data_IF_976823144609
#
_entry.id   IF_976823144609
#
_cell.length_a   1.000
_cell.length_b   1.000
_cell.length_c   1.000
_cell.angle_alpha   90.00
_cell.angle_beta   90.00
_cell.angle_gamma   90.00
#
_symmetry.space_group_name_H-M   'P 1'
#
loop_
_entity.id
_entity.type
_entity.pdbx_description
1 polymer ?
#
# COMPACT_ATOMS: atom_id res chain seq x y z
N UNK A 1 -7.35 5.71 -68.40
CA UNK A 1 -6.77 4.34 -67.33
C UNK A 1 -5.62 5.28 -66.60
N UNK A 2 -6.16 5.75 -65.47
CA UNK A 2 -5.06 5.97 -64.37
C UNK A 2 -5.80 4.87 -63.25
N UNK A 3 -4.59 3.94 -62.57
CA UNK A 3 -4.87 3.10 -61.95
C UNK A 3 -4.58 3.89 -60.63
N UNK A 4 -4.91 4.04 -59.62
CA UNK A 4 -4.61 4.37 -58.45
C UNK A 4 -4.20 3.03 -57.58
N UNK A 5 -3.01 3.19 -56.87
CA UNK A 5 -2.56 1.88 -56.21
C UNK A 5 -2.46 2.69 -54.65
N UNK A 6 -2.91 1.80 -54.31
CA UNK A 6 -3.09 2.27 -52.52
C UNK A 6 -2.13 2.03 -52.05
N UNK A 7 -1.49 2.97 -50.92
CA UNK A 7 0.19 2.98 -49.96
C UNK A 7 -0.41 2.29 -48.91
N UNK A 8 0.92 0.87 -48.83
CA UNK A 8 1.19 0.30 -47.72
C UNK A 8 0.93 0.88 -46.46
N UNK A 9 0.21 0.65 -45.05
CA UNK A 9 0.13 1.33 -44.28
C UNK A 9 0.96 0.80 -43.17
N UNK A 10 1.62 1.25 -42.96
CA UNK A 10 2.67 0.50 -41.55
C UNK A 10 2.31 1.41 -40.28
N UNK A 11 2.01 0.12 -39.65
CA UNK A 11 1.66 0.20 -38.42
C UNK A 11 2.75 0.86 -37.68
N UNK A 12 2.86 1.94 -36.92
CA UNK A 12 3.65 2.37 -36.24
C UNK A 12 3.42 1.94 -34.60
N UNK A 13 4.52 1.45 -33.82
CA UNK A 13 4.27 0.65 -32.26
C UNK A 13 3.92 2.07 -31.62
N UNK A 14 2.69 1.24 -30.45
CA UNK A 14 1.91 2.44 -29.63
C UNK A 14 2.62 2.87 -28.92
N UNK A 15 2.86 3.93 -27.75
CA UNK A 15 3.92 4.65 -26.91
C UNK A 15 3.61 3.92 -25.56
N UNK A 16 4.94 4.24 -24.54
CA UNK A 16 4.97 3.17 -23.55
C UNK A 16 4.13 4.45 -22.93
N UNK A 17 3.33 3.38 -21.79
CA UNK A 17 2.24 3.87 -21.18
C UNK A 17 3.27 4.49 -19.26
N UNK A 18 3.51 5.73 -19.73
CA UNK A 18 3.86 6.00 -18.12
C UNK A 18 3.28 6.62 -17.20
N UNK A 19 2.21 5.87 -16.64
CA UNK A 19 1.83 5.98 -15.54
C UNK A 19 1.25 4.11 -14.90
N UNK A 20 2.33 3.76 -14.59
CA UNK A 20 2.04 2.71 -14.04
C UNK A 20 1.92 2.92 -12.57
N UNK A 21 0.26 2.83 -12.12
CA UNK A 21 0.01 2.77 -10.96
C UNK A 21 1.00 1.91 -10.01
N UNK A 22 1.67 2.74 -9.12
CA UNK A 22 2.78 1.43 -7.92
C UNK A 22 2.03 0.65 -7.41
N UNK A 23 0.91 0.39 -7.08
CA UNK A 23 0.36 -0.60 -6.67
C UNK A 23 0.32 -1.72 -7.52
N UNK A 24 0.73 -1.84 -8.70
CA UNK A 24 0.10 -2.65 -9.93
C UNK A 24 1.64 -3.73 -10.17
N UNK A 25 2.37 -3.20 -9.96
CA UNK A 25 4.16 -3.86 -9.86
C UNK A 25 4.02 -4.80 -8.97
N UNK A 26 3.95 -4.04 -8.16
CA UNK A 26 3.76 -5.19 -6.57
C UNK A 26 2.95 -6.39 -6.86
N UNK A 27 1.84 -6.28 -7.09
CA UNK A 27 1.07 -7.33 -7.27
C UNK A 27 1.53 -8.47 -8.38
N UNK A 28 0.90 -8.03 -9.36
CA UNK A 28 1.85 -8.39 -10.33
C UNK A 28 3.94 -9.37 -10.39
N UNK A 29 4.20 -8.98 -9.70
CA UNK A 29 5.54 -9.41 -9.29
C UNK A 29 5.01 -10.78 -8.61
N UNK A 30 4.29 -10.25 -7.42
CA UNK A 30 4.07 -11.36 -6.64
C UNK A 30 3.52 -12.63 -7.42
N UNK A 31 2.41 -12.34 -8.29
CA UNK A 31 1.82 -13.17 -9.17
C UNK A 31 3.22 -14.28 -10.28
N UNK A 32 3.89 -14.09 -10.65
CA UNK A 32 4.97 -14.28 -11.26
C UNK A 32 5.59 -14.81 -10.62
N UNK A 33 6.07 -14.46 -9.24
CA UNK A 33 6.65 -15.34 -8.52
C UNK A 33 5.73 -16.21 -7.57
N UNK A 34 4.57 -16.47 -7.39
CA UNK A 34 3.61 -17.80 -7.04
C UNK A 34 3.63 -18.77 -8.42
N UNK A 35 3.50 -17.86 -9.38
CA UNK A 35 3.39 -18.86 -10.57
C UNK A 35 5.01 -19.69 -10.65
N UNK A 36 6.11 -19.07 -10.47
CA UNK A 36 7.28 -19.98 -10.59
C UNK A 36 7.85 -21.07 -9.00
N UNK A 37 6.65 -20.31 -8.27
CA UNK A 37 7.44 -21.33 -6.91
C UNK A 37 6.32 -22.80 -6.93
N UNK A 38 5.10 -22.63 -7.54
CA UNK A 38 4.22 -23.75 -8.13
C UNK A 38 5.13 -24.61 -9.26
N UNK A 39 5.87 -23.90 -10.14
CA UNK A 39 6.11 -24.28 -11.54
C UNK A 39 7.23 -25.12 -11.39
N UNK A 40 8.52 -24.76 -9.99
CA UNK A 40 9.58 -25.13 -9.02
C UNK A 40 9.02 -25.50 -8.21
N UNK A 41 8.92 -26.58 -7.36
CA UNK A 41 8.54 -26.92 -5.60
C UNK A 41 9.54 -26.76 -4.89
N UNK A 42 11.09 -26.84 -5.29
CA UNK A 42 12.14 -27.14 -4.96
C UNK A 42 12.32 -25.09 -4.52
N UNK A 43 12.04 -24.25 -5.20
CA UNK A 43 12.36 -23.22 -4.92
C UNK A 43 11.43 -22.28 -3.68
N UNK A 44 10.07 -23.16 -3.39
CA UNK A 44 8.96 -22.72 -2.62
C UNK A 44 9.59 -22.51 -0.83
N UNK A 45 10.70 -23.73 -0.28
CA UNK A 45 11.12 -23.10 0.53
C UNK A 45 11.97 -21.94 0.96
N UNK A 46 12.99 -21.76 0.40
CA UNK A 46 13.93 -20.54 0.04
C UNK A 46 12.95 -18.95 -0.23
N UNK A 47 12.01 -19.47 -1.19
CA UNK A 47 11.42 -17.85 -1.76
C UNK A 47 10.66 -17.93 -0.03
N UNK A 48 9.87 -19.08 0.11
CA UNK A 48 8.99 -18.25 1.67
C UNK A 48 9.78 -17.77 2.74
N UNK A 49 11.37 -18.32 2.65
CA UNK A 49 12.12 -18.00 3.41
C UNK A 49 12.89 -16.25 3.47
N UNK A 50 12.60 -15.85 2.42
CA UNK A 50 13.27 -14.43 1.52
C UNK A 50 11.92 -13.98 1.84
N UNK A 51 10.74 -14.06 1.91
CA UNK A 51 9.62 -13.37 2.21
C UNK A 51 9.66 -13.15 3.56
N UNK A 52 9.65 -13.64 4.33
CA UNK A 52 9.83 -14.14 5.75
C UNK A 52 10.81 -13.18 6.23
N UNK A 53 11.94 -12.95 5.68
CA UNK A 53 13.19 -11.56 5.47
C UNK A 53 12.78 -10.62 4.82
N UNK A 54 12.49 -10.29 4.37
CA UNK A 54 11.44 -9.05 3.52
C UNK A 54 10.53 -8.58 4.56
N UNK A 55 9.52 -8.96 5.08
CA UNK A 55 8.63 -8.68 6.75
C UNK A 55 9.91 -8.14 7.93
N UNK A 56 10.77 -9.02 8.17
CA UNK A 56 11.58 -8.88 9.06
C UNK A 56 12.44 -7.44 8.73
N UNK A 57 12.75 -7.42 7.69
CA UNK A 57 13.36 -6.20 7.32
C UNK A 57 12.43 -4.77 7.56
N UNK A 58 10.88 -5.07 7.21
CA UNK A 58 10.41 -3.74 7.30
C UNK A 58 10.08 -3.58 8.77
N UNK A 59 10.05 -4.60 9.87
CA UNK A 59 9.80 -4.85 11.01
C UNK A 59 11.42 -4.20 11.77
N UNK A 60 12.21 -4.49 10.89
CA UNK A 60 13.54 -3.45 11.34
C UNK A 60 13.63 -2.07 10.86
N UNK A 61 13.08 -1.53 10.14
CA UNK A 61 13.07 0.43 9.54
C UNK A 61 11.82 0.60 10.54
N UNK A 62 10.86 -0.60 11.10
CA UNK A 62 9.31 0.50 12.05
C UNK A 62 9.97 0.34 13.37
N UNK A 63 10.92 -0.12 13.83
CA UNK A 63 11.16 -0.08 14.90
C UNK A 63 12.80 0.59 15.49
N UNK A 64 13.73 1.00 14.43
CA UNK A 64 14.92 1.27 14.56
C UNK A 64 14.63 2.92 15.17
N UNK A 65 15.08 3.39 16.22
CA UNK A 65 14.75 4.78 16.20
C UNK A 65 15.64 5.88 15.51
N UNK A 66 16.27 5.59 15.08
CA UNK A 66 16.74 6.40 13.77
C UNK A 66 16.09 6.68 12.63
N UNK A 67 14.65 6.26 12.14
CA UNK A 67 13.86 6.16 11.36
C UNK A 67 12.87 6.68 11.61
N UNK A 68 11.85 7.72 11.03
CA UNK A 68 10.64 8.21 11.07
C UNK A 68 10.10 8.22 9.97
N UNK A 69 8.89 7.84 10.37
CA UNK A 69 7.60 7.47 8.93
C UNK A 69 7.25 8.71 7.90
N UNK A 70 7.97 9.12 6.88
CA UNK A 70 7.58 10.17 6.37
C UNK A 70 5.82 10.12 5.82
N UNK A 71 5.35 11.38 6.75
CA UNK A 71 4.30 11.63 6.28
C UNK A 71 4.16 11.58 4.82
N UNK A 72 3.64 11.11 3.82
CA UNK A 72 2.93 11.27 2.68
C UNK A 72 2.49 12.93 2.88
N UNK A 73 3.31 13.75 1.96
CA UNK A 73 2.45 15.24 2.49
C UNK A 73 0.82 15.21 1.29
N UNK A 74 0.19 15.11 1.93
CA UNK A 74 -1.05 15.43 1.50
C UNK A 74 -1.21 16.80 0.76
N UNK A 75 -0.66 17.23 0.03
CA UNK A 75 -1.33 18.43 -0.98
C UNK A 75 -2.98 19.12 0.04
N UNK A 76 -2.89 20.17 0.65
CA UNK A 76 -3.59 20.58 1.05
C UNK A 76 -4.99 20.45 0.17
N UNK A 77 -6.22 19.36 0.54
CA UNK A 77 -7.64 19.74 0.22
C UNK A 77 -7.99 20.71 1.08
N UNK A 78 -7.88 21.72 0.34
CA UNK A 78 -8.50 23.31 1.00
C UNK A 78 -9.75 22.82 0.86
N UNK A 79 -10.25 22.63 2.45
CA UNK A 79 -11.97 22.23 2.47
C UNK A 79 -12.43 24.05 2.34
N UNK A 80 -12.82 24.28 1.96
CA UNK A 80 -13.84 25.59 1.29
C UNK A 80 -15.16 24.73 1.02
N UNK A 81 -15.78 24.18 2.27
CA UNK A 81 -17.35 23.57 2.82
C UNK A 81 -18.14 25.20 1.58
N UNK A 82 -17.92 24.56 0.52
CA UNK A 82 -19.10 25.75 -0.09
C UNK A 82 -20.79 24.96 0.11
N UNK A 83 -21.52 25.09 0.49
CA UNK A 83 -22.79 25.06 0.56
C UNK A 83 -23.61 24.57 -0.51
N UNK A 84 -24.53 22.94 -0.75
CA UNK A 84 -25.25 23.28 -1.80
C UNK A 84 -26.54 23.72 -2.04
N UNK A 85 -26.69 24.64 -3.15
CA UNK A 85 -28.04 25.81 -3.55
C UNK A 85 -28.95 24.60 -3.49
N UNK A 86 -30.47 25.97 -3.52
CA UNK A 86 -31.38 24.98 -2.95
C UNK A 86 -32.09 24.79 -4.04
N UNK A 87 -32.83 23.13 -3.98
CA UNK A 87 -33.98 22.87 -5.23
C UNK A 87 -35.00 23.58 -5.41
N UNK A 88 -35.76 23.51 -6.79
CA UNK A 88 -37.10 23.70 -6.63
C UNK A 88 -37.49 23.47 -8.07
N UNK A 89 -38.70 23.09 -9.08
CA UNK A 89 -38.51 21.72 -9.51
C UNK A 89 -39.23 21.93 -11.08
N UNK A 90 -38.40 21.32 -11.75
CA UNK A 90 -39.59 20.93 -13.56
C UNK A 90 -39.50 19.83 -13.60
N UNK A 91 -40.64 19.09 -14.22
CA UNK A 91 -40.58 17.67 -14.47
C UNK A 91 -40.04 17.64 -16.21
N UNK A 92 -40.22 16.02 -15.84
CA UNK A 92 -40.52 14.77 -17.41
C UNK A 92 -39.38 14.66 -17.90
N UNK A 93 -38.91 13.12 -18.33
CA UNK A 93 -39.05 11.93 -19.05
C UNK A 93 -37.53 12.35 -19.37
N UNK A 94 -36.38 11.39 -20.76
CA UNK A 94 -36.94 9.85 -20.85
C UNK A 94 -35.75 9.68 -21.24
N UNK A 95 -35.06 8.56 -20.96
CA UNK A 95 -34.51 7.41 -22.16
C UNK A 95 -33.07 8.27 -22.63
N UNK A 96 -31.88 7.51 -22.40
CA UNK A 96 -30.30 7.48 -23.43
C UNK A 96 -29.67 8.49 -23.04
N UNK A 97 -28.44 8.09 -24.02
CA UNK A 97 -27.42 7.08 -23.81
C UNK A 97 -26.01 8.14 -24.37
N UNK A 98 -24.76 7.11 -24.43
CA UNK A 98 -23.27 7.89 -24.80
C UNK A 98 -22.78 9.15 -24.23
N UNK A 99 -21.57 8.54 -23.51
CA UNK A 99 -20.53 8.39 -24.03
C UNK A 99 -19.86 9.30 -25.22
N UNK A 100 -19.29 10.36 -25.18
CA UNK A 100 -18.41 11.82 -25.70
C UNK A 100 -16.70 11.83 -24.51
N UNK A 101 -15.56 11.73 -25.26
CA UNK A 101 -14.24 12.39 -25.03
C UNK A 101 -14.34 13.41 -25.10
N UNK A 102 -14.35 14.47 -24.79
CA UNK A 102 -13.77 16.02 -24.89
C UNK A 102 -12.15 16.63 -24.80
N UNK A 103 -11.50 16.46 -25.64
CA UNK A 103 -9.74 17.38 -26.02
C UNK A 103 -9.45 18.41 -25.10
N UNK A 104 -8.07 18.10 -24.42
CA UNK A 104 -7.63 18.94 -23.82
C UNK A 104 -6.86 20.31 -24.69
N UNK A 105 -7.54 21.71 -24.39
CA UNK A 105 -7.00 22.69 -24.86
C UNK A 105 -5.94 23.23 -24.01
N UNK A 106 -4.50 22.77 -24.24
CA UNK A 106 -3.45 23.43 -24.17
C UNK A 106 -3.11 25.03 -24.39
N UNK A 107 -2.63 25.53 -22.82
CA UNK A 107 -1.85 27.12 -22.78
C UNK A 107 -0.89 26.46 -22.62
N UNK A 108 0.10 27.34 -23.42
CA UNK A 108 1.39 27.47 -22.79
C UNK A 108 1.51 28.98 -21.73
N UNK A 109 2.37 28.98 -20.95
CA UNK A 109 2.94 30.05 -20.94
C UNK A 109 4.25 29.91 -19.76
N UNK A 110 5.41 30.33 -20.57
CA UNK A 110 6.68 30.07 -19.91
C UNK A 110 7.63 31.41 -18.73
N UNK A 111 8.31 30.17 -17.66
CA UNK A 111 9.66 31.12 -17.21
C UNK A 111 9.87 32.86 -17.06
N UNK A 112 9.47 33.14 -15.81
CA UNK A 112 10.56 34.25 -15.15
C UNK A 112 9.99 34.54 -13.68
N UNK A 113 10.71 33.72 -12.34
CA UNK A 113 12.16 34.74 -12.14
C UNK A 113 11.00 35.47 -10.60
N UNK A 114 11.54 34.90 -9.22
CA UNK A 114 12.23 36.06 -8.69
C UNK A 114 11.18 36.44 -7.44
N UNK A 115 11.11 35.96 -6.12
CA UNK A 115 11.16 36.65 -4.73
C UNK A 115 11.06 35.71 -3.43
N UNK A 116 11.31 35.49 -2.87
CA UNK A 116 12.14 35.37 -1.23
C UNK A 116 10.75 35.19 -0.37
N UNK A 117 10.71 34.88 0.41
CA UNK A 117 10.61 34.90 1.88
C UNK A 117 9.48 34.44 2.56
N UNK A 118 8.88 33.96 3.49
CA UNK A 118 8.59 33.54 4.92
C UNK A 118 8.48 32.24 5.42
N UNK A 119 9.53 31.94 5.98
CA UNK A 119 9.50 30.97 7.00
C UNK A 119 8.62 31.21 8.18
N UNK A 120 7.74 30.48 8.50
CA UNK A 120 7.17 30.50 9.74
C UNK A 120 6.98 29.24 10.48
N UNK A 121 7.22 29.14 12.05
CA UNK A 121 8.07 28.40 13.07
C UNK A 121 7.02 27.42 12.97
N UNK A 122 6.58 26.09 12.90
CA UNK A 122 5.97 25.31 13.54
C UNK A 122 6.95 24.69 14.97
N UNK A 123 6.69 25.47 15.96
CA UNK A 123 7.05 24.94 17.63
C UNK A 123 6.06 23.89 17.40
N UNK A 124 6.34 22.67 18.78
CA UNK A 124 7.59 22.92 19.58
C UNK A 124 7.54 21.00 19.56
N UNK A 125 8.72 20.74 19.62
CA UNK A 125 9.79 20.19 20.69
C UNK A 125 9.30 18.43 21.14
N UNK A 126 10.02 17.62 20.94
CA UNK A 126 11.03 17.12 21.63
C UNK A 126 11.91 15.76 21.02
N UNK A 127 13.29 15.64 21.08
CA UNK A 127 14.19 14.77 21.04
C UNK A 127 15.23 15.41 19.82
N UNK A 128 15.84 15.75 20.25
CA UNK A 128 17.35 15.83 19.26
C UNK A 128 18.47 14.19 18.92
N UNK A 129 17.09 13.80 17.86
CA UNK A 129 18.51 12.79 16.49
C UNK A 129 17.59 13.39 15.46
N UNK A 130 18.41 13.90 14.80
CA UNK A 130 18.22 13.81 13.12
C UNK A 130 17.70 12.78 12.22
N UNK A 131 16.27 12.06 12.82
CA UNK A 131 15.84 10.97 12.59
C UNK A 131 15.95 11.18 10.85
N UNK A 132 16.15 9.90 10.17
CA UNK A 132 16.04 10.00 8.73
C UNK A 132 14.74 9.57 8.44
N UNK A 133 13.83 10.58 7.55
CA UNK A 133 12.56 9.95 7.23
C UNK A 133 12.52 8.74 5.91
N UNK A 134 11.65 8.09 6.35
CA UNK A 134 11.81 7.21 4.71
C UNK A 134 9.88 7.00 4.79
N UNK A 135 9.68 5.83 3.55
CA UNK A 135 8.60 6.58 3.28
C UNK A 135 7.48 4.57 3.69
N UNK A 136 7.58 4.66 4.96
CA UNK A 136 7.63 3.39 5.81
C UNK A 136 6.22 2.70 5.28
N UNK A 137 5.23 3.58 5.15
CA UNK A 137 3.94 3.28 4.93
C UNK A 137 3.73 2.37 3.41
N UNK A 138 4.20 3.00 2.88
CA UNK A 138 4.61 2.71 0.78
C UNK A 138 5.49 1.26 0.91
N UNK A 139 6.13 1.55 1.61
CA UNK A 139 7.05 -0.25 2.24
C UNK A 139 6.28 -1.06 2.61
N UNK A 140 5.33 -1.28 3.20
CA UNK A 140 4.48 -1.68 4.25
C UNK A 140 3.02 -2.45 3.06
N UNK A 141 2.45 -0.83 2.48
CA UNK A 141 1.74 -1.38 1.34
C UNK A 141 1.88 -2.19 0.24
N UNK A 142 3.26 -1.74 -0.17
CA UNK A 142 4.07 -2.56 -1.62
C UNK A 142 4.32 -4.32 -0.97
N UNK A 143 5.06 -4.08 -0.59
CA UNK A 143 4.78 -5.80 0.40
C UNK A 143 4.14 -6.24 0.60
N UNK A 144 2.93 -5.92 1.45
CA UNK A 144 2.35 -6.84 1.47
C UNK A 144 1.09 -6.89 0.15
N UNK A 145 0.84 -5.95 -0.52
CA UNK A 145 0.91 -6.32 -2.27
C UNK A 145 0.99 -7.56 -2.91
N UNK A 146 2.46 -7.40 -2.59
CA UNK A 146 3.24 -8.42 -3.10
C UNK A 146 3.37 -9.78 -3.28
N UNK A 147 3.36 -9.89 -0.87
CA UNK A 147 3.30 -11.16 -0.19
C UNK A 147 1.58 -11.32 -0.38
N UNK A 148 0.89 -10.84 -0.71
CA UNK A 148 -0.55 -11.38 -1.05
C UNK A 148 -1.22 -11.79 -2.42
N UNK A 149 -0.35 -11.40 -3.05
CA UNK A 149 -0.61 -11.98 -4.94
C UNK A 149 -0.03 -13.22 -4.33
N UNK A 150 1.01 -13.78 -3.53
CA UNK A 150 1.59 -15.25 -3.45
C UNK A 150 0.61 -15.94 -2.77
N UNK A 151 -0.02 -15.39 -1.54
CA UNK A 151 -0.42 -16.07 -0.39
C UNK A 151 -1.99 -16.41 -0.63
N UNK A 152 -2.83 -15.66 -1.41
CA UNK A 152 -4.00 -15.83 -2.02
C UNK A 152 -4.50 -16.33 -2.88
N UNK A 153 -3.82 -16.99 -3.60
CA UNK A 153 -4.40 -18.03 -4.56
C UNK A 153 -4.79 -19.26 -3.76
N UNK A 154 -5.99 -19.53 -3.83
CA UNK A 154 -6.55 -20.61 -3.74
C UNK A 154 -6.56 -21.81 -3.68
N UNK A 155 -5.59 -22.16 -4.51
CA UNK A 155 -5.00 -23.58 -4.91
C UNK A 155 -3.52 -23.80 -4.26
N UNK A 156 -2.72 -22.67 -3.57
CA UNK A 156 -1.79 -22.52 -2.38
C UNK A 156 -2.13 -22.78 -1.34
N UNK A 157 -2.66 -23.56 -0.80
CA UNK A 157 -2.38 -24.01 0.91
C UNK A 157 -1.46 -24.59 1.18
N UNK A 158 -0.28 -24.98 0.23
CA UNK A 158 1.05 -25.48 0.70
C UNK A 158 1.96 -24.14 0.70
N UNK A 159 2.05 -23.06 0.10
CA UNK A 159 3.11 -21.71 0.31
C UNK A 159 2.02 -21.37 1.36
N UNK A 160 1.08 -21.09 2.10
CA UNK A 160 0.65 -20.68 3.25
C UNK A 160 0.93 -21.77 4.66
N UNK A 161 0.97 -22.97 4.32
CA UNK A 161 1.70 -24.00 5.60
C UNK A 161 3.11 -23.89 5.41
N UNK A 162 4.22 -24.04 4.20
CA UNK A 162 4.96 -23.49 4.08
C UNK A 162 5.39 -21.88 5.01
N UNK A 163 4.71 -20.95 4.62
CA UNK A 163 4.93 -19.61 5.47
C UNK A 163 4.04 -19.30 7.10
N UNK A 164 3.65 -20.64 7.40
CA UNK A 164 3.54 -20.47 9.27
C UNK A 164 4.28 -21.55 9.40
N UNK A 165 4.84 -22.99 8.53
CA UNK A 165 5.96 -23.43 9.21
C UNK A 165 7.15 -22.55 9.98
N UNK A 166 7.46 -21.87 8.80
CA UNK A 166 8.41 -21.20 9.21
C UNK A 166 8.42 -19.77 9.80
N UNK A 167 7.61 -19.58 10.58
CA UNK A 167 7.16 -18.83 11.57
C UNK A 167 6.56 -16.87 10.83
N UNK A 168 6.83 -17.33 9.26
CA UNK A 168 6.15 -15.99 8.67
C UNK A 168 4.89 -15.47 9.29
N UNK A 169 4.00 -15.72 10.07
CA UNK A 169 2.86 -14.98 11.04
C UNK A 169 3.55 -13.94 12.00
N UNK A 170 4.61 -14.25 12.58
CA UNK A 170 5.02 -13.57 13.50
C UNK A 170 5.08 -12.06 13.53
N UNK A 171 6.72 -11.67 12.23
CA UNK A 171 6.69 -10.29 11.40
C UNK A 171 5.37 -10.26 10.88
N UNK A 172 4.55 -10.92 10.39
CA UNK A 172 3.19 -10.23 9.88
C UNK A 172 2.48 -9.32 10.70
N UNK A 173 2.48 -9.78 11.37
CA UNK A 173 0.89 -9.47 13.04
C UNK A 173 2.22 -8.38 13.56
N UNK A 174 3.46 -8.76 13.53
CA UNK A 174 4.32 -7.59 14.56
C UNK A 174 4.21 -6.05 13.82
N UNK A 175 3.84 -6.04 12.40
CA UNK A 175 4.08 -4.93 11.07
C UNK A 175 2.75 -4.26 12.29
N UNK A 176 1.77 -4.30 12.58
CA UNK A 176 0.73 -3.79 13.11
C UNK A 176 0.83 -2.52 14.41
N UNK A 177 1.69 -3.36 15.17
CA UNK A 177 2.40 -2.47 16.24
C UNK A 177 3.83 -1.97 16.25
N UNK A 178 4.19 -1.54 14.71
CA UNK A 178 5.34 -1.12 14.71
C UNK A 178 5.63 0.81 15.80
N UNK A 179 6.68 0.95 16.48
CA UNK A 179 6.43 2.15 16.83
C UNK A 179 7.07 3.31 16.07
N UNK A 180 7.05 3.59 14.87
CA UNK A 180 7.92 4.11 13.91
C UNK A 180 6.30 4.02 13.51
N UNK A 181 5.07 3.89 13.42
CA UNK A 181 3.84 4.13 12.71
C UNK A 181 3.45 5.18 12.93
N UNK A 182 2.48 6.21 12.21
CA UNK A 182 1.73 7.14 12.47
C UNK A 182 0.55 6.50 13.24
N UNK A 183 -0.11 7.82 14.17
CA UNK A 183 -1.47 7.71 14.76
C UNK A 183 -2.23 7.04 14.02
N UNK A 184 -2.71 7.15 12.36
CA UNK A 184 -3.65 7.12 11.61
C UNK A 184 -3.68 5.92 10.92
N UNK A 185 -2.30 4.75 11.31
CA UNK A 185 -2.14 3.70 10.60
C UNK A 185 -3.25 2.83 10.40
N UNK A 186 -4.15 2.59 11.49
CA UNK A 186 -5.07 1.52 11.79
C UNK A 186 -6.15 1.51 10.63
N UNK A 187 -6.10 3.01 9.76
CA UNK A 187 -7.25 3.63 8.89
C UNK A 187 -6.45 3.22 7.39
N UNK A 188 -5.43 3.19 7.29
CA UNK A 188 -4.54 3.60 5.84
C UNK A 188 -4.70 2.14 5.44
N UNK A 189 -4.24 2.65 3.69
CA UNK A 189 -4.26 1.28 2.96
C UNK A 189 -3.37 0.11 2.92
N UNK A 190 -2.14 0.83 4.16
CA UNK A 190 -1.20 -0.25 4.21
C UNK A 190 -1.63 -1.47 5.00
N UNK A 191 -2.20 -0.85 6.43
CA UNK A 191 -3.01 -1.55 7.30
C UNK A 191 -3.84 -2.81 6.78
N UNK A 192 -4.90 -2.09 5.81
CA UNK A 192 -5.72 -3.09 5.37
C UNK A 192 -5.08 -4.19 4.92
N UNK A 193 -4.09 -3.65 3.81
CA UNK A 193 -3.37 -4.70 3.27
C UNK A 193 -2.44 -6.16 3.93
N UNK A 194 -1.79 -5.42 5.50
CA UNK A 194 -1.66 -6.18 6.13
C UNK A 194 -2.76 -7.32 6.82
N UNK A 195 -3.80 -6.83 6.65
CA UNK A 195 -5.10 -7.42 7.30
C UNK A 195 -5.97 -8.32 6.00
N UNK A 196 -5.72 -8.07 5.28
CA UNK A 196 -5.68 -8.86 3.82
C UNK A 196 -4.83 -10.18 3.67
N UNK A 197 -3.70 -10.09 3.76
CA UNK A 197 -2.71 -10.93 3.86
C UNK A 197 -3.00 -11.90 5.24
N UNK A 198 -3.35 -11.44 6.17
CA UNK A 198 -3.42 -12.29 7.30
C UNK A 198 -5.14 -12.80 7.34
N UNK A 199 -6.50 -12.54 6.80
CA UNK A 199 -7.28 -13.19 6.03
C UNK A 199 -7.04 -13.62 5.28
N UNK A 200 -6.25 -14.32 4.10
CA UNK A 200 -5.99 -15.07 3.48
C UNK A 200 -5.42 -16.07 3.67
N UNK A 201 -4.54 -15.74 4.71
CA UNK A 201 -3.79 -17.13 5.26
C UNK A 201 -4.24 -17.85 6.27
N UNK A 202 -5.26 -17.41 6.68
CA UNK A 202 -6.58 -17.48 8.07
C UNK A 202 -7.67 -18.56 6.73
N UNK A 203 -8.03 -18.56 5.89
CA UNK A 203 -9.03 -18.77 5.00
C UNK A 203 -8.72 -20.10 4.83
N UNK A 204 -6.67 -19.67 3.81
CA UNK A 204 -6.59 -21.08 3.28
C UNK A 204 -5.68 -21.86 4.22
N UNK A 205 -4.86 -21.37 4.87
CA UNK A 205 -4.23 -22.68 5.84
C UNK A 205 -5.03 -23.45 7.32
N UNK A 206 -6.35 -23.37 7.10
CA UNK A 206 -6.88 -23.63 7.89
C UNK A 206 -6.50 -24.09 9.45
N UNK A 207 -5.76 -23.24 9.19
CA UNK A 207 -4.22 -23.42 11.30
C UNK A 207 -5.56 -22.18 11.94
N UNK A 208 -5.51 -22.29 13.01
CA UNK A 208 -6.04 -21.57 14.37
C UNK A 208 -4.87 -20.51 14.05
N UNK A 209 -3.32 -20.82 13.76
CA UNK A 209 -2.37 -20.72 14.35
C UNK A 209 -1.53 -18.57 14.49
N UNK A 210 -2.68 -18.84 12.75
CA UNK A 210 -3.20 -16.96 12.62
C UNK A 210 -3.72 -16.18 13.95
N UNK A 211 -4.73 -16.70 14.52
CA UNK A 211 -5.31 -15.92 15.90
C UNK A 211 -4.82 -16.03 16.98
N UNK A 212 -3.87 -17.74 17.31
CA UNK A 212 -3.15 -17.79 18.18
C UNK A 212 -1.61 -16.51 18.08
N UNK A 213 -1.15 -16.54 17.18
CA UNK A 213 -0.02 -15.71 17.55
C UNK A 213 -0.68 -14.35 17.26
N UNK A 214 -1.55 -13.65 16.66
CA UNK A 214 -2.00 -12.67 16.97
C UNK A 214 -2.49 -12.37 18.71
N UNK A 215 -3.34 -13.65 18.90
CA UNK A 215 -3.76 -13.03 20.46
C UNK A 215 -1.83 -12.95 21.34
N UNK A 216 -1.32 -13.80 21.33
CA UNK A 216 -0.19 -13.71 21.22
C UNK A 216 0.49 -11.94 21.69
N UNK A 217 0.60 -11.69 20.73
CA UNK A 217 1.52 -10.32 20.64
C UNK A 217 0.41 -9.09 21.15
N UNK A 218 -1.01 -9.51 21.22
CA UNK A 218 -1.80 -8.95 22.35
C UNK A 218 -1.95 -8.33 23.35
N UNK A 219 -1.32 -9.76 24.02
CA UNK A 219 -1.24 -9.87 25.81
C UNK A 219 0.47 -9.81 25.94
N UNK A 220 1.14 -9.63 25.22
CA UNK A 220 2.28 -9.08 25.03
C UNK A 220 2.15 -7.12 25.16
N UNK A 221 1.57 -7.01 24.76
CA UNK A 221 1.18 -5.57 24.47
C UNK A 221 0.28 -4.99 25.73
N UNK A 222 -0.84 -5.91 26.24
CA UNK A 222 -1.61 -5.85 27.31
C UNK A 222 -0.70 -5.90 28.71
N UNK A 223 0.04 -6.79 28.66
CA UNK A 223 1.69 -6.78 29.81
C UNK A 223 2.01 -5.88 29.69
N UNK A 224 2.65 -4.62 28.47
CA UNK A 224 3.21 -4.09 28.98
C UNK A 224 2.55 -2.58 29.31
N UNK A 225 1.47 -2.82 29.11
CA UNK A 225 0.04 -1.67 29.73
C UNK A 225 -0.09 -1.80 30.61
N UNK A 226 -0.38 -3.02 31.64
CA UNK A 226 -0.76 -3.64 32.77
C UNK A 226 -0.03 -2.21 34.04
N UNK A 227 1.32 -1.57 33.98
CA UNK A 227 1.82 -0.69 35.08
C UNK A 227 1.29 0.60 34.99
N UNK A 228 0.14 1.42 33.76
CA UNK A 228 -0.50 2.55 33.52
C UNK A 228 -1.39 2.28 33.84
N UNK A 229 -2.09 0.65 34.72
CA UNK A 229 -3.70 0.80 34.82
C UNK A 229 -3.58 0.53 36.39
N UNK A 230 -2.56 0.97 36.87
CA UNK A 230 -1.92 1.42 38.57
C UNK A 230 -3.07 2.80 39.06
N UNK A 231 -4.12 3.06 39.90
CA UNK A 231 -4.62 4.15 39.92
C UNK A 231 -3.04 5.23 41.22
N UNK A 232 -3.04 5.98 40.10
CA UNK A 232 -2.57 7.18 40.47
C UNK A 232 -2.47 7.19 42.21
N UNK A 233 -1.91 6.84 43.04
CA UNK A 233 -1.55 7.11 44.81
C UNK A 233 -0.86 8.80 45.25
#
# INVERSE_FOLDING_TARGET
MQKLVPKEEKAAPSPPQGSRRAGDTASNLGSAVDELMRHQPTLKTDATTAIIKLLEEICSLGRDPKYICQKPSMQKADGTAAAPPPRSPHAAEEASSEDEEEEEVQAMQSFSATQQSEAEPSQQVVGTEERIPIPLMDYILNVMKFVESILSNNTTDDHCQEFVAQRGLRPLVTILGLPNLPVDFPTSAACQAVAGVCKSILTLSHEPKVLQEGLLQLDAVLSALEPLHRPIE
#
